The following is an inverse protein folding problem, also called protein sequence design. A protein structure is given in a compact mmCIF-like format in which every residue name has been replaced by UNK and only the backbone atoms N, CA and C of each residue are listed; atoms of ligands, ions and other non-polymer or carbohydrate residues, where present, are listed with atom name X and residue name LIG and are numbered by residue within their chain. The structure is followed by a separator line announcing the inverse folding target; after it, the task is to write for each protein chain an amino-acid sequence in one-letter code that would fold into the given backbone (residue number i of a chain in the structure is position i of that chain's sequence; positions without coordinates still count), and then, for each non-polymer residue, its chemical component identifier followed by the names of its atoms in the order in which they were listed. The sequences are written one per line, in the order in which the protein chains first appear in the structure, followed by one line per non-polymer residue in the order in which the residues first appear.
data_IF_635045225190
#
_entry.id   IF_635045225190
#
_cell.length_a   1.000
_cell.length_b   1.000
_cell.length_c   1.000
_cell.angle_alpha   90.00
_cell.angle_beta   90.00
_cell.angle_gamma   90.00
#
_symmetry.space_group_name_H-M   'P 1'
#
loop_
_entity.id
_entity.type
_entity.pdbx_description
1 polymer ?
#
# COMPACT_ATOMS: atom_id res chain seq x y z
N UNK A 1 13.69 17.71 -6.40
CA UNK A 1 12.76 17.65 -6.13
C UNK A 1 11.46 18.48 -5.80
N UNK A 2 10.67 18.86 -7.24
CA UNK A 2 9.57 19.86 -7.12
C UNK A 2 8.33 19.51 -7.65
N UNK A 3 7.49 19.36 -7.26
CA UNK A 3 6.27 18.50 -7.80
C UNK A 3 4.86 20.18 -7.20
N UNK A 4 4.16 19.76 -8.25
CA UNK A 4 2.52 20.08 -7.42
C UNK A 4 0.74 19.10 -7.80
N UNK A 5 0.52 18.56 -7.51
CA UNK A 5 -0.69 17.51 -7.14
C UNK A 5 -2.14 18.24 -6.52
N UNK A 6 -3.21 18.10 -7.00
CA UNK A 6 -4.02 18.23 -6.43
C UNK A 6 -4.85 17.37 -5.68
N UNK A 7 -5.14 18.13 -3.99
CA UNK A 7 -5.40 17.95 -2.75
C UNK A 7 -6.04 16.41 -3.08
N UNK A 8 -6.99 15.96 -3.44
CA UNK A 8 -8.04 14.82 -3.90
C UNK A 8 -7.12 14.21 -3.85
N UNK A 9 -6.19 14.23 -5.04
CA UNK A 9 -6.03 13.13 -5.80
C UNK A 9 -4.62 12.75 -4.54
N UNK A 10 -4.01 13.52 -4.26
CA UNK A 10 -2.33 13.68 -3.08
C UNK A 10 -3.31 12.55 -1.97
N UNK A 11 -4.38 13.12 -1.72
CA UNK A 11 -5.28 12.49 -0.19
C UNK A 11 -5.65 11.10 -0.31
N UNK A 12 -5.87 10.85 -1.50
CA UNK A 12 -6.66 9.19 -2.11
C UNK A 12 -5.58 8.36 -2.01
N UNK A 13 -4.32 8.83 -2.60
CA UNK A 13 -2.85 7.84 -2.53
C UNK A 13 -2.19 8.07 -1.01
N UNK A 14 -2.41 9.11 -0.25
CA UNK A 14 -1.90 8.90 0.81
C UNK A 14 -2.92 8.25 1.72
N UNK A 15 -4.17 7.96 1.70
CA UNK A 15 -5.00 7.23 2.30
C UNK A 15 -5.05 5.29 1.46
N UNK A 16 -4.47 5.18 0.75
CA UNK A 16 -3.88 3.71 0.99
C UNK A 16 -2.66 3.70 1.11
N UNK A 17 -1.78 4.10 0.85
CA UNK A 17 -0.19 4.06 1.57
C UNK A 17 -0.14 4.09 2.67
N UNK A 18 -1.02 4.96 3.83
CA UNK A 18 -0.54 5.65 4.85
C UNK A 18 -1.11 4.28 5.73
N UNK A 19 -1.80 2.99 5.10
CA UNK A 19 -2.90 2.08 6.41
C UNK A 19 -1.90 0.92 6.79
N UNK A 20 -0.43 0.91 5.87
CA UNK A 20 0.21 -0.51 6.32
C UNK A 20 1.43 0.62 7.39
N UNK A 21 1.35 1.63 7.44
CA UNK A 21 2.06 2.00 8.58
C UNK A 21 1.71 2.40 9.87
N UNK A 22 2.53 1.43 10.70
CA UNK A 22 2.13 0.85 11.85
C UNK A 22 2.15 2.46 12.90
N UNK A 23 1.19 3.01 14.01
CA UNK A 23 1.46 3.37 14.92
C UNK A 23 2.43 3.87 15.57
N UNK A 24 3.16 2.77 15.72
CA UNK A 24 4.03 2.20 17.06
C UNK A 24 5.28 1.49 16.66
N UNK A 25 6.50 2.70 15.82
CA UNK A 25 7.39 2.20 14.91
C UNK A 25 8.81 2.45 15.86
N UNK A 26 9.51 1.34 16.24
CA UNK A 26 10.79 1.71 16.54
C UNK A 26 11.81 2.49 15.73
N UNK A 27 11.55 1.65 15.07
CA UNK A 27 12.30 2.28 13.74
C UNK A 27 11.86 2.79 12.82
N UNK A 28 12.98 4.81 12.89
CA UNK A 28 11.93 5.78 12.28
C UNK A 28 11.14 5.92 10.62
N UNK A 29 11.94 5.17 9.81
CA UNK A 29 11.84 5.41 8.49
C UNK A 29 10.25 4.10 8.60
N UNK A 30 10.46 3.54 8.97
CA UNK A 30 9.35 2.80 9.04
C UNK A 30 7.56 3.71 8.90
N UNK A 31 8.21 5.18 9.89
CA UNK A 31 6.81 5.44 9.88
C UNK A 31 6.78 6.55 8.89
N UNK A 32 7.67 6.54 7.87
CA UNK A 32 7.84 7.31 6.66
C UNK A 32 7.25 6.67 5.07
N UNK A 33 6.40 7.56 4.69
CA UNK A 33 5.70 7.50 2.80
C UNK A 33 7.24 7.74 2.37
N UNK A 34 7.91 7.28 1.22
CA UNK A 34 8.66 7.45 0.23
C UNK A 34 7.77 8.13 -1.02
N UNK A 35 8.43 9.08 -1.30
CA UNK A 35 7.72 9.73 -2.31
C UNK A 35 8.86 10.04 -3.24
N UNK A 36 8.39 9.50 -4.59
CA UNK A 36 8.80 9.35 -5.81
C UNK A 36 8.15 10.79 -7.12
N UNK A 37 8.87 11.88 -7.48
CA UNK A 37 8.10 12.28 -8.46
C UNK A 37 9.39 12.16 -9.89
N UNK A 38 8.62 11.36 -10.81
CA UNK A 38 9.31 10.47 -11.73
C UNK A 38 8.09 10.65 -12.94
N UNK A 39 9.49 11.81 -13.70
CA UNK A 39 9.10 11.93 -15.45
C UNK A 39 8.62 13.26 -15.48
N UNK A 40 7.30 13.94 -16.06
CA UNK A 40 6.57 15.39 -16.12
C UNK A 40 5.38 15.34 -15.33
N UNK A 41 4.62 14.08 -14.74
CA UNK A 41 3.37 13.94 -14.57
C UNK A 41 3.00 12.56 -13.80
N UNK A 42 4.01 12.05 -13.00
CA UNK A 42 4.13 10.93 -11.87
C UNK A 42 4.06 11.27 -11.12
N UNK A 43 3.14 10.89 -9.61
CA UNK A 43 3.97 10.74 -8.29
C UNK A 43 3.77 9.47 -7.91
N UNK A 44 5.30 8.35 -7.27
CA UNK A 44 4.78 7.16 -6.80
C UNK A 44 4.69 7.46 -5.02
N UNK A 45 3.81 7.10 -4.60
CA UNK A 45 3.67 7.08 -2.95
C UNK A 45 4.29 5.08 -2.83
N UNK A 46 5.18 5.14 -1.47
CA UNK A 46 5.66 3.93 -0.97
C UNK A 46 5.34 3.96 0.40
N UNK A 47 5.12 2.93 1.29
CA UNK A 47 5.21 2.81 2.12
C UNK A 47 4.58 1.27 2.63
N UNK A 48 5.90 0.86 3.74
CA UNK A 48 6.14 -0.42 4.10
C UNK A 48 6.10 -0.95 5.64
N UNK A 49 5.78 -2.17 5.88
CA UNK A 49 6.21 -2.55 7.66
C UNK A 49 6.92 -4.15 7.35
N UNK A 50 8.07 -4.01 6.19
CA UNK A 50 8.82 -4.84 6.29
C UNK A 50 8.12 -6.43 5.36
N UNK A 51 6.81 -6.00 5.85
CA UNK A 51 6.20 -7.49 5.62
C UNK A 51 5.52 -7.20 3.98
N UNK A 52 4.54 -6.46 4.43
CA UNK A 52 4.10 -5.44 3.69
C UNK A 52 4.36 -4.81 2.79
N UNK A 53 4.38 -3.95 1.76
CA UNK A 53 4.39 -3.05 0.86
C UNK A 53 3.03 -2.56 0.29
N UNK A 54 2.71 -1.14 0.43
CA UNK A 54 1.78 -0.51 -0.74
C UNK A 54 2.42 0.15 -0.91
N UNK A 55 2.11 0.55 -2.90
CA UNK A 55 2.42 0.94 -4.01
C UNK A 55 1.47 1.96 -4.40
N UNK A 56 1.12 3.43 -4.23
CA UNK A 56 0.08 4.44 -5.01
C UNK A 56 0.88 4.94 -5.80
N UNK A 57 0.13 5.45 -7.59
CA UNK A 57 0.42 6.08 -8.21
C UNK A 57 -0.25 7.06 -8.55
N UNK A 58 -0.31 8.29 -8.53
CA UNK A 58 -0.74 9.42 -8.73
C UNK A 58 -0.17 10.45 -9.68
N UNK A 59 -1.41 11.20 -10.72
CA UNK A 59 -1.10 11.94 -11.43
C UNK A 59 -0.67 13.61 -10.67
N UNK A 60 0.50 13.67 -11.30
CA UNK A 60 1.08 15.20 -10.58
C UNK A 60 1.97 15.83 -11.68
N UNK A 61 2.03 17.38 -11.25
CA UNK A 61 2.41 17.96 -12.59
C UNK A 61 4.08 17.91 -11.83
N UNK A 62 4.94 17.72 -12.45
CA UNK A 62 6.78 17.57 -11.66
C UNK A 62 7.69 18.76 -12.77
N UNK A 63 7.82 19.14 -12.15
CA UNK A 63 8.95 20.38 -12.24
C UNK A 63 10.36 19.56 -11.85
N UNK A 64 10.47 19.15 -11.39
CA UNK A 64 12.04 18.75 -10.78
C UNK A 64 11.79 16.88 -10.11
N UNK A 65 12.52 16.07 -11.07
CA UNK A 65 12.24 14.82 -10.41
C UNK A 65 13.39 14.63 -9.43
N UNK A 66 12.95 13.12 -8.58
CA UNK A 66 13.62 13.45 -7.32
C UNK A 66 12.56 12.27 -6.35
N UNK A 67 12.98 12.21 -5.11
CA UNK A 67 12.51 11.14 -4.11
C UNK A 67 12.75 12.03 -2.91
N UNK A 68 12.03 11.24 -1.96
CA UNK A 68 12.21 11.88 -0.71
C UNK A 68 11.48 10.58 0.42
N UNK A 69 11.69 10.43 2.04
CA UNK A 69 10.75 10.27 2.82
C UNK A 69 10.45 11.13 3.51
N UNK A 70 9.18 11.12 4.00
CA UNK A 70 8.57 11.66 5.31
C UNK A 70 7.70 11.44 5.89
N UNK A 71 7.32 11.92 7.03
CA UNK A 71 6.19 10.85 7.93
C UNK A 71 4.66 10.83 7.38
N UNK A 72 4.63 10.27 7.45
CA UNK A 72 3.27 9.23 5.99
C UNK A 72 1.98 9.61 7.35
N UNK A 73 1.74 9.54 8.29
CA UNK A 73 0.70 10.11 8.86
C UNK A 73 0.33 11.76 9.43
N UNK A 74 1.57 12.24 9.24
CA UNK A 74 1.80 13.87 9.46
C UNK A 74 1.13 14.76 8.20
N UNK A 75 1.75 13.95 7.15
CA UNK A 75 1.80 14.56 5.36
C UNK A 75 0.02 14.14 5.11
N UNK A 76 -0.05 13.28 5.69
CA UNK A 76 -1.98 12.86 5.33
C UNK A 76 -2.93 13.63 6.17
N UNK A 77 -2.45 13.81 7.50
CA UNK A 77 -3.27 14.92 8.11
C UNK A 77 -3.19 16.31 8.12
N UNK A 78 -2.15 16.75 7.40
CA UNK A 78 -1.84 17.99 7.02
C UNK A 78 -2.54 18.16 5.42
N UNK A 79 -2.86 17.13 4.47
CA UNK A 79 -3.21 17.23 3.29
C UNK A 79 -4.89 17.02 3.41
N UNK A 80 -5.45 15.90 4.34
CA UNK A 80 -6.80 16.45 5.04
C UNK A 80 -7.34 17.10 5.25
N UNK A 81 -6.79 18.49 5.70
CA UNK A 81 -6.85 19.50 6.42
C UNK A 81 -7.09 20.73 5.95
N UNK A 82 -6.31 20.33 4.55
CA UNK A 82 -6.44 21.53 3.56
C UNK A 82 -7.90 21.91 2.38
N UNK A 83 -7.72 23.17 2.03
CA UNK A 83 -9.43 23.16 1.53
C UNK A 83 -9.56 22.21 0.45
N UNK A 84 -11.25 22.13 -0.10
CA UNK A 84 -11.25 21.32 -1.37
C UNK A 84 -10.69 22.27 -2.68
N UNK A 85 -10.52 21.15 -3.33
CA UNK A 85 -10.19 21.83 -5.13
C UNK A 85 -8.29 22.75 -4.50
N UNK A 86 -7.82 22.48 -3.34
CA UNK A 86 -6.41 23.00 -3.39
C UNK A 86 -5.43 22.35 -4.15
N UNK A 87 -4.63 23.42 -4.55
CA UNK A 87 -3.31 22.57 -4.83
C UNK A 87 -2.11 22.43 -4.24
N UNK A 88 -1.38 21.49 -3.68
CA UNK A 88 -0.36 21.35 -3.15
C UNK A 88 1.23 20.91 -3.88
N UNK A 89 2.07 22.12 -3.43
CA UNK A 89 3.12 21.96 -3.76
C UNK A 89 4.59 21.59 -3.05
N UNK A 90 5.21 20.37 -3.44
CA UNK A 90 6.10 20.30 -2.50
C UNK A 90 7.76 20.25 -3.36
N UNK A 91 8.23 20.89 -2.25
CA UNK A 91 9.54 21.15 -2.70
C UNK A 91 10.74 20.32 -1.83
N UNK A 92 11.69 19.81 -2.19
CA UNK A 92 12.55 19.26 -1.35
C UNK A 92 13.38 20.36 -1.08
N UNK A 93 13.87 21.15 -0.21
CA UNK A 93 14.76 22.01 0.32
C UNK A 93 16.59 21.20 0.73
N UNK A 94 17.48 21.11 -0.74
CA UNK A 94 18.87 20.73 -0.62
C UNK A 94 19.32 20.62 0.73
N UNK A 95 19.20 21.83 1.87
CA UNK A 95 20.19 21.88 2.98
C UNK A 95 20.69 20.78 3.32
N UNK A 96 21.18 21.40 4.78
CA UNK A 96 22.32 20.72 5.73
C UNK A 96 20.98 19.34 6.45
N UNK A 97 19.77 19.24 5.67
CA UNK A 97 19.03 18.41 6.76
C UNK A 97 17.38 17.94 6.36
N UNK A 98 18.07 17.88 4.98
CA UNK A 98 16.56 17.51 4.04
C UNK A 98 15.40 17.54 4.46
N UNK A 99 14.75 19.12 4.29
CA UNK A 99 13.45 19.12 4.55
C UNK A 99 12.59 19.07 3.42
N UNK A 100 11.19 18.69 3.71
CA UNK A 100 9.87 18.65 2.44
C UNK A 100 9.32 19.76 2.64
N UNK A 101 9.33 20.88 1.69
CA UNK A 101 8.32 22.21 2.05
C UNK A 101 7.34 21.67 1.39
N UNK A 102 5.71 22.06 1.84
CA UNK A 102 4.37 21.47 1.53
C UNK A 102 3.49 22.67 1.39
N UNK A 103 3.18 23.23 0.67
CA UNK A 103 2.55 24.79 0.60
C UNK A 103 1.59 24.64 0.16
N UNK A 104 0.35 25.00 0.50
CA UNK A 104 -1.15 24.94 -0.40
C UNK A 104 -1.75 26.44 -0.28
N UNK A 105 -1.57 27.79 -1.27
CA UNK A 105 -2.10 28.55 -0.59
C UNK A 105 -1.55 29.32 -0.09
N UNK A 106 -2.00 29.92 1.40
CA UNK A 106 -1.25 30.62 2.87
C UNK A 106 -0.45 29.31 3.55
N UNK A 107 -0.90 28.21 3.29
CA UNK A 107 -0.52 27.70 4.33
C UNK A 107 1.13 27.10 3.53
N UNK A 108 2.16 26.94 5.09
CA UNK A 108 3.25 26.06 4.54
C UNK A 108 3.82 25.43 5.63
N UNK A 109 4.14 24.58 5.30
CA UNK A 109 4.97 23.07 6.46
C UNK A 109 5.92 22.89 5.72
N UNK A 110 6.53 22.62 6.43
CA UNK A 110 8.26 21.52 6.52
C UNK A 110 8.50 20.93 7.58
N UNK A 111 8.42 19.27 6.69
CA UNK A 111 8.75 18.45 7.45
C UNK A 111 10.00 17.90 7.74
N UNK A 112 10.27 17.21 8.49
CA UNK A 112 11.61 16.10 8.27
C UNK A 112 11.64 14.72 7.24
N UNK A 113 12.82 14.97 6.84
CA UNK A 113 13.30 14.17 5.87
C UNK A 113 14.39 13.34 6.18
N UNK A 114 14.27 11.74 6.10
CA UNK A 114 14.90 10.70 6.21
C UNK A 114 15.47 10.49 4.89
N UNK A 115 17.09 9.63 4.80
CA UNK A 115 17.19 9.39 3.45
C UNK A 115 16.59 8.50 2.90
N UNK A 116 16.40 8.41 1.50
CA UNK A 116 15.81 7.51 0.64
C UNK A 116 16.55 6.14 0.92
N UNK A 117 17.88 6.20 1.80
CA UNK A 117 18.89 4.87 0.95
C UNK A 117 18.77 4.31 2.85
N UNK A 118 18.13 4.63 3.55
CA UNK A 118 17.29 3.66 4.47
C UNK A 118 16.30 3.01 4.71
N UNK A 119 15.09 3.75 3.12
CA UNK A 119 13.59 2.94 3.07
C UNK A 119 14.43 1.58 2.17
N UNK A 120 13.59 0.72 2.64
CA UNK A 120 13.89 -0.74 2.61
C UNK A 120 13.56 -0.55 1.09
N UNK A 121 14.06 -1.62 0.82
CA UNK A 121 14.18 -2.05 -0.86
C UNK A 121 13.27 -3.33 -0.54
N UNK A 122 11.53 -3.93 -1.09
CA UNK A 122 11.31 -4.70 -1.40
C UNK A 122 11.91 -5.58 -2.54
N UNK A 123 12.31 -6.64 -2.66
CA UNK A 123 12.14 -7.13 -3.73
C UNK A 123 11.16 -7.74 -4.07
N UNK A 124 11.07 -7.37 -5.40
CA UNK A 124 9.99 -8.09 -6.22
C UNK A 124 10.61 -9.38 -6.96
N UNK A 125 10.10 -10.38 -6.33
CA UNK A 125 10.64 -11.68 -6.21
C UNK A 125 9.76 -12.24 -8.10
N UNK A 126 10.27 -13.03 -8.20
CA UNK A 126 9.66 -13.67 -9.30
C UNK A 126 8.55 -14.31 -9.48
N UNK A 127 7.00 -13.59 -9.34
CA UNK A 127 5.51 -14.20 -9.36
C UNK A 127 5.36 -15.27 -10.00
N UNK A 128 5.48 -16.53 -10.00
CA UNK A 128 5.30 -17.45 -11.49
C UNK A 128 3.68 -17.81 -11.90
N UNK A 129 2.66 -16.98 -10.72
CA UNK A 129 0.86 -16.90 -11.17
C UNK A 129 0.74 -15.63 -11.48
N UNK A 130 0.18 -15.29 -12.55
CA UNK A 130 -0.68 -14.04 -12.08
C UNK A 130 -2.28 -14.23 -13.07
N UNK A 131 -3.24 -13.55 -12.58
CA UNK A 131 -4.43 -14.48 -13.22
C UNK A 131 -5.13 -12.61 -12.39
N UNK A 132 -6.14 -12.61 -13.98
CA UNK A 132 -7.57 -11.66 -12.95
C UNK A 132 -8.46 -12.24 -12.68
N UNK A 133 -8.75 -11.45 -11.53
CA UNK A 133 -10.23 -12.41 -10.51
C UNK A 133 -11.26 -10.70 -10.37
N UNK A 134 -12.49 -10.92 -10.75
CA UNK A 134 -13.57 -9.92 -10.46
C UNK A 134 -13.24 -8.98 -8.95
N UNK A 135 -13.20 -8.17 -8.25
CA UNK A 135 -12.86 -7.32 -7.40
C UNK A 135 -14.02 -8.21 -6.42
N UNK A 136 -15.80 -8.34 -7.10
CA UNK A 136 -16.56 -8.57 -5.69
C UNK A 136 -15.94 -10.24 -5.52
N UNK A 137 -15.64 -11.16 -6.37
CA UNK A 137 -15.40 -12.40 -6.19
C UNK A 137 -13.95 -12.27 -4.94
N UNK A 138 -12.84 -11.42 -5.03
CA UNK A 138 -12.11 -11.25 -4.01
C UNK A 138 -12.77 -11.12 -2.54
N UNK A 139 -13.56 -9.83 -2.74
CA UNK A 139 -13.58 -9.60 -2.05
C UNK A 139 -14.51 -10.57 -0.89
N UNK A 140 -15.69 -11.04 -1.82
CA UNK A 140 -16.71 -11.99 -0.98
C UNK A 140 -15.43 -13.49 -0.14
N UNK A 141 -14.21 -14.16 -0.52
CA UNK A 141 -13.34 -14.80 -0.56
C UNK A 141 -12.83 -14.34 0.58
N UNK A 142 -12.51 -13.06 0.87
CA UNK A 142 -11.80 -12.66 2.23
C UNK A 142 -13.16 -12.48 3.34
N UNK A 143 -13.84 -11.43 2.93
CA UNK A 143 -15.23 -11.50 3.85
C UNK A 143 -15.92 -12.53 4.59
N UNK A 144 -15.80 -13.41 3.43
CA UNK A 144 -16.43 -14.59 4.12
C UNK A 144 -14.99 -15.75 4.69
N UNK A 145 -14.15 -15.57 5.07
CA UNK A 145 -13.41 -16.51 5.67
C UNK A 145 -12.53 -15.35 6.53
N UNK A 146 -12.16 -14.57 6.59
CA UNK A 146 -11.72 -13.53 7.50
C UNK A 146 -11.85 -13.63 9.00
N UNK A 147 -12.73 -13.73 9.49
CA UNK A 147 -13.35 -13.81 10.58
C UNK A 147 -12.55 -15.03 11.26
N UNK A 148 -12.44 -16.52 10.65
CA UNK A 148 -12.16 -17.57 11.31
C UNK A 148 -10.96 -17.32 11.07
N UNK A 149 -9.96 -16.38 11.18
CA UNK A 149 -7.99 -16.29 11.14
C UNK A 149 -7.85 -16.36 12.59
N UNK A 150 -7.15 -17.03 12.80
CA UNK A 150 -6.04 -17.19 14.65
C UNK A 150 -5.16 -16.02 14.48
N UNK A 151 -6.07 -15.43 15.44
CA UNK A 151 -5.39 -14.02 16.26
C UNK A 151 -3.91 -14.51 17.41
N UNK A 152 -3.85 -15.69 17.28
CA UNK A 152 -2.64 -16.27 18.44
C UNK A 152 -1.42 -16.70 17.46
N UNK A 153 -0.07 -15.39 18.54
CA UNK A 153 1.24 -15.45 17.68
C UNK A 153 2.31 -16.60 17.20
N UNK A 154 1.72 -17.81 18.51
CA UNK A 154 2.27 -19.56 18.17
C UNK A 154 1.89 -20.03 17.37
N UNK A 155 0.30 -20.03 16.42
CA UNK A 155 0.57 -20.61 15.66
C UNK A 155 0.36 -19.68 13.97
N UNK A 156 1.66 -19.16 13.89
CA UNK A 156 1.95 -18.37 12.57
C UNK A 156 0.96 -18.91 11.53
N UNK A 157 1.11 -20.09 11.59
CA UNK A 157 0.48 -20.46 9.78
C UNK A 157 -0.98 -20.70 9.92
N UNK A 158 -1.54 -20.04 10.80
CA UNK A 158 -3.30 -20.21 10.95
C UNK A 158 -3.51 -18.56 10.79
N UNK A 159 -2.46 -17.46 10.99
CA UNK A 159 -2.64 -16.07 11.02
C UNK A 159 -2.76 -15.70 9.71
N UNK A 160 -3.79 -16.48 8.42
CA UNK A 160 -3.92 -16.04 7.67
C UNK A 160 -4.74 -16.92 6.51
N UNK A 161 -5.89 -16.67 5.67
CA UNK A 161 -6.03 -17.17 4.23
C UNK A 161 -5.34 -17.83 3.59
N UNK A 162 -5.99 -19.22 3.58
CA UNK A 162 -5.35 -20.37 2.34
C UNK A 162 -5.79 -20.01 1.52
N UNK A 163 -5.47 -19.67 -0.19
CA UNK A 163 -5.67 -19.89 -1.28
C UNK A 163 -5.24 -20.28 -1.86
N UNK A 164 -5.73 -21.35 -2.49
CA UNK A 164 -5.50 -22.51 -3.26
C UNK A 164 -6.70 -22.33 -4.30
N UNK A 165 -6.41 -23.79 -5.57
CA UNK A 165 -7.16 -24.57 -6.45
C UNK A 165 -7.37 -25.26 -5.59
N UNK A 166 -8.81 -25.90 -6.38
CA UNK A 166 -9.59 -26.90 -5.02
C UNK A 166 -10.63 -27.12 -6.60
N UNK A 167 -11.37 -28.56 -6.27
CA UNK A 167 -12.61 -28.80 -7.06
C UNK A 167 -13.58 -28.97 -5.98
N UNK A 168 -15.09 -28.63 -6.38
CA UNK A 168 -16.14 -29.05 -5.92
C UNK A 168 -16.43 -30.43 -5.90
N UNK A 169 -17.56 -30.62 -5.30
CA UNK A 169 -18.65 -31.77 -5.42
C UNK A 169 -18.39 -32.52 -6.68
N UNK A 170 -18.92 -31.69 -7.48
CA UNK A 170 -19.48 -32.16 -9.07
C UNK A 170 -17.69 -31.78 -10.21
N UNK A 171 -16.49 -32.22 -9.25
CA UNK A 171 -15.18 -32.05 -10.40
C UNK A 171 -14.94 -30.66 -10.59
N UNK A 172 -15.28 -29.68 -10.58
CA UNK A 172 -15.71 -28.19 -11.39
C UNK A 172 -14.30 -27.69 -10.29
N UNK A 173 -13.33 -26.98 -11.24
CA UNK A 173 -12.18 -26.34 -10.53
C UNK A 173 -12.79 -24.81 -10.18
N UNK A 174 -12.32 -24.75 -8.65
CA UNK A 174 -12.50 -23.40 -8.24
C UNK A 174 -10.99 -22.81 -7.74
N UNK A 175 -11.02 -21.82 -7.30
CA UNK A 175 -10.37 -20.66 -6.47
C UNK A 175 -11.50 -20.70 -5.28
N UNK A 176 -10.25 -21.54 -3.91
CA UNK A 176 -10.74 -21.50 -2.59
C UNK A 176 -9.68 -21.09 -1.34
N UNK A 177 -10.77 -20.09 -0.67
CA UNK A 177 -10.13 -19.51 0.73
C UNK A 177 -10.60 -20.46 1.75
N UNK A 178 -9.54 -20.80 2.73
CA UNK A 178 -9.63 -21.21 3.97
C UNK A 178 -9.24 -20.46 4.73
N UNK A 179 -9.38 -20.31 5.78
CA UNK A 179 -9.24 -19.76 7.56
C UNK A 179 -9.57 -20.40 8.17
N UNK A 180 -8.44 -21.01 9.53
CA UNK A 180 -9.55 -21.32 11.08
C UNK A 180 -8.52 -21.05 11.98
N UNK A 181 -9.22 -21.01 13.27
CA UNK A 181 -8.52 -20.44 14.84
C UNK A 181 -8.33 -21.70 15.13
N UNK A 182 -8.66 -22.76 14.92
CA UNK A 182 -8.74 -24.36 15.35
C UNK A 182 -9.89 -24.59 16.28
N UNK A 183 -10.44 -23.68 16.23
CA UNK A 183 -11.97 -23.75 16.85
C UNK A 183 -13.13 -23.80 15.97
N UNK A 184 -12.97 -23.13 14.78
CA UNK A 184 -13.74 -22.66 13.59
C UNK A 184 -13.37 -22.85 12.19
N UNK A 185 -13.65 -23.29 11.43
CA UNK A 185 -13.53 -22.92 10.23
C UNK A 185 -14.08 -22.85 9.20
N UNK A 186 -13.73 -21.38 8.22
CA UNK A 186 -14.52 -21.35 7.27
C UNK A 186 -14.14 -21.46 5.69
N UNK A 187 -14.58 -21.70 4.96
CA UNK A 187 -14.41 -22.48 3.64
C UNK A 187 -15.27 -21.20 2.89
N UNK A 188 -14.83 -20.78 1.51
CA UNK A 188 -15.75 -19.88 0.06
C UNK A 188 -14.52 -20.32 -0.83
N UNK A 189 -15.50 -20.69 -1.96
CA UNK A 189 -15.33 -20.85 -3.36
C UNK A 189 -15.84 -19.23 -4.38
N UNK A 190 -14.69 -19.39 -5.34
CA UNK A 190 -15.71 -18.69 -6.57
C UNK A 190 -14.98 -19.71 -7.37
N UNK A 191 -15.35 -18.95 -8.90
CA UNK A 191 -14.87 -19.46 -10.10
C UNK A 191 -13.47 -19.56 -10.25
N UNK A 192 -12.34 -20.75 -10.92
CA UNK A 192 -11.38 -20.17 -10.91
C UNK A 192 -10.84 -19.18 -12.71
N UNK A 193 -10.17 -18.36 -12.42
CA UNK A 193 -10.13 -17.17 -12.95
C UNK A 193 -9.35 -17.99 -14.52
N UNK A 194 -9.77 -16.90 -15.30
CA UNK A 194 -8.66 -17.85 -16.75
C UNK A 194 -7.35 -17.25 -16.89
N UNK A 195 -6.27 -17.79 -17.18
CA UNK A 195 -5.01 -17.26 -17.23
C UNK A 195 -3.74 -18.66 -16.64
N UNK A 196 -4.17 -19.80 -16.67
CA UNK A 196 -3.40 -20.62 -16.54
C UNK A 196 -2.43 -21.32 -16.74
N UNK A 197 -1.11 -20.46 -16.83
CA UNK A 197 0.36 -21.10 -16.46
C UNK A 197 0.36 -21.84 -15.35
N UNK A 198 0.09 -22.94 -15.29
CA UNK A 198 -0.05 -24.06 -14.19
C UNK A 198 -0.14 -23.16 -12.85
N UNK A 199 -0.70 -23.04 -11.86
CA UNK A 199 -0.83 -23.17 -10.87
C UNK A 199 -0.60 -24.58 -9.85
N UNK A 200 0.66 -24.74 -9.90
CA UNK A 200 1.37 -25.49 -9.28
C UNK A 200 2.15 -25.30 -7.87
N UNK A 201 0.93 -25.04 -6.67
CA UNK A 201 1.17 -25.05 -5.26
C UNK A 201 2.49 -25.79 -4.90
#
# INVERSE_FOLDING_TARGET
MKLTIERSTLLSSLAHVQSVVERRNTIPILANVRIDAQGSDRLRLTATDMDLAVVDEADAAVEQEGAVTTTALTLYDIVRKLPDGAQVAMKLDSGDGGQLDVVSGRSRFRLSCLPIAEFPVMADGELPHSFELPRDHLRRLIDKTRFAISTEETRYYLNGIHLHKAEDQEGIARLRAVATDGHRLSCADVALPRGQRTCRV
#
